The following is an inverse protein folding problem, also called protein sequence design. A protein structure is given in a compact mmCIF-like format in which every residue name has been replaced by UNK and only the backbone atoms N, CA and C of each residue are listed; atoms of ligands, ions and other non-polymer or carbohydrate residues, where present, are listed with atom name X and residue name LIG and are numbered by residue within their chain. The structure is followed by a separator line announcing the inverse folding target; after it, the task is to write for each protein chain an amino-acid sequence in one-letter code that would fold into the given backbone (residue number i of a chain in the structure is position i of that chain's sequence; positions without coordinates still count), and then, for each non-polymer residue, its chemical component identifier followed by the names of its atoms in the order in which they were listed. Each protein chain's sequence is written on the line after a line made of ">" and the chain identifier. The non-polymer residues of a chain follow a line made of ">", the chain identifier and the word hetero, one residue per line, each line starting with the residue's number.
data_IF_533927951903
#
_entry.id   IF_533927951903
#
_cell.length_a   1.000
_cell.length_b   1.000
_cell.length_c   1.000
_cell.angle_alpha   90.00
_cell.angle_beta   90.00
_cell.angle_gamma   90.00
#
_symmetry.space_group_name_H-M   'P 1'
#
loop_
_entity.id
_entity.type
_entity.pdbx_description
1 polymer ?
#
# COMPACT_ATOMS: atom_id res chain seq x y z
N UNK A 1 -23.66 12.80 -48.68
CA UNK A 1 -23.63 11.65 -47.34
C UNK A 1 -22.62 10.58 -47.29
N UNK A 2 -21.50 11.44 -47.22
CA UNK A 2 -20.24 10.15 -47.10
C UNK A 2 -19.11 11.10 -45.91
N UNK A 3 -19.35 12.88 -45.90
CA UNK A 3 -18.59 13.36 -45.24
C UNK A 3 -19.14 13.20 -43.31
N UNK A 4 -20.28 13.15 -43.48
CA UNK A 4 -21.05 13.04 -42.20
C UNK A 4 -20.24 11.70 -41.14
N UNK A 5 -20.13 10.49 -41.75
CA UNK A 5 -19.75 9.26 -41.14
C UNK A 5 -18.26 9.00 -40.75
N UNK A 6 -17.53 9.77 -41.66
CA UNK A 6 -15.78 10.26 -41.10
C UNK A 6 -16.10 11.44 -39.93
N UNK A 7 -16.93 11.72 -39.40
CA UNK A 7 -16.97 12.72 -37.96
C UNK A 7 -17.31 11.79 -36.95
N UNK A 8 -18.28 10.89 -36.98
CA UNK A 8 -19.10 10.16 -36.24
C UNK A 8 -17.82 9.19 -36.03
N UNK A 9 -17.00 8.48 -36.31
CA UNK A 9 -15.88 7.28 -36.68
C UNK A 9 -14.22 8.33 -35.48
N UNK A 10 -14.30 9.52 -35.52
CA UNK A 10 -13.27 10.73 -34.58
C UNK A 10 -13.79 10.56 -33.60
N UNK A 11 -15.04 10.45 -32.98
CA UNK A 11 -15.88 10.64 -31.63
C UNK A 11 -15.44 9.92 -30.34
N UNK A 12 -15.45 8.19 -31.10
CA UNK A 12 -15.77 7.05 -30.38
C UNK A 12 -13.71 6.72 -29.87
N UNK A 13 -13.08 7.90 -29.88
CA UNK A 13 -11.69 7.25 -29.04
C UNK A 13 -11.76 7.80 -28.39
N UNK A 14 -12.18 8.32 -27.47
CA UNK A 14 -12.22 9.21 -26.29
C UNK A 14 -12.92 8.78 -24.91
N UNK A 15 -13.52 7.76 -25.19
CA UNK A 15 -13.65 6.55 -23.76
C UNK A 15 -12.70 5.98 -23.50
N UNK A 16 -11.84 6.96 -22.84
CA UNK A 16 -10.30 6.30 -21.99
C UNK A 16 -11.00 5.96 -21.03
N UNK A 17 -10.95 4.38 -21.13
CA UNK A 17 -11.38 3.88 -19.75
C UNK A 17 -10.59 4.42 -18.63
N UNK A 18 -11.16 5.13 -17.68
CA UNK A 18 -10.12 5.15 -16.51
C UNK A 18 -10.26 3.81 -15.74
N UNK A 19 -8.78 3.43 -15.86
CA UNK A 19 -8.38 2.23 -15.45
C UNK A 19 -8.73 2.50 -13.76
N UNK A 20 -9.77 1.93 -13.12
CA UNK A 20 -10.25 2.05 -11.86
C UNK A 20 -8.48 1.84 -11.14
N UNK A 21 -8.43 2.77 -10.58
CA UNK A 21 -7.54 2.48 -9.68
C UNK A 21 -7.24 1.98 -8.70
N UNK A 22 -7.11 0.37 -8.46
CA UNK A 22 -7.27 -0.60 -8.22
C UNK A 22 -5.86 -0.87 -7.38
N UNK A 23 -6.10 -0.95 -5.62
CA UNK A 23 -4.56 -0.97 -4.74
C UNK A 23 -3.61 -0.42 -4.03
N UNK A 24 -3.63 1.31 -4.85
CA UNK A 24 -2.76 1.73 -3.90
C UNK A 24 -3.30 2.07 -2.37
N UNK A 25 -2.42 1.35 -1.38
CA UNK A 25 -2.46 1.17 0.10
C UNK A 25 -2.04 2.78 0.64
N UNK A 26 -2.28 3.01 1.74
CA UNK A 26 -1.47 4.21 2.30
C UNK A 26 -1.18 3.44 3.76
N UNK A 27 -0.19 3.45 4.38
CA UNK A 27 0.21 3.52 5.22
C UNK A 27 0.67 4.42 6.33
N UNK A 28 0.34 5.02 7.53
CA UNK A 28 0.35 5.80 8.30
C UNK A 28 1.03 5.61 9.44
N UNK A 29 2.19 5.85 9.71
CA UNK A 29 3.46 5.34 10.42
C UNK A 29 3.48 6.45 11.30
N UNK A 30 3.19 5.91 13.06
CA UNK A 30 3.93 6.94 14.04
C UNK A 30 5.21 7.75 14.00
N UNK A 31 5.39 8.64 14.10
CA UNK A 31 6.24 9.50 13.57
C UNK A 31 7.16 9.20 14.68
N UNK A 32 8.59 8.76 13.76
CA UNK A 32 9.87 8.01 14.61
C UNK A 32 10.06 6.80 15.22
N UNK A 33 8.71 5.99 14.31
CA UNK A 33 8.41 4.34 14.60
C UNK A 33 9.90 3.95 13.60
N UNK A 34 10.88 3.03 14.39
CA UNK A 34 11.57 2.38 13.39
C UNK A 34 11.55 0.62 13.60
N UNK A 35 11.60 -0.12 12.16
CA UNK A 35 11.28 -1.65 13.01
C UNK A 35 10.36 -1.80 11.93
N UNK A 36 9.96 -3.57 12.41
CA UNK A 36 9.21 -4.13 10.94
C UNK A 36 7.86 -3.58 11.61
N UNK A 37 7.07 -3.68 10.58
CA UNK A 37 5.08 -3.20 10.44
C UNK A 37 5.20 -4.38 9.83
N UNK A 38 4.04 -4.99 10.32
CA UNK A 38 3.36 -6.50 9.95
C UNK A 38 1.86 -6.18 9.87
N UNK A 39 1.60 -6.57 8.76
CA UNK A 39 0.34 -5.93 7.98
C UNK A 39 -0.97 -7.16 8.02
N UNK A 40 -1.78 -7.29 8.56
CA UNK A 40 -2.48 -8.01 9.23
C UNK A 40 -3.63 -8.34 8.26
N UNK A 41 -4.54 -8.98 6.96
CA UNK A 41 -5.19 -8.88 6.12
C UNK A 41 -6.28 -9.86 7.19
N UNK A 42 -7.78 -8.97 7.26
CA UNK A 42 -9.37 -10.00 7.41
C UNK A 42 -9.61 -10.02 6.31
N UNK A 43 -9.92 -10.55 5.60
CA UNK A 43 -10.36 -10.90 4.21
C UNK A 43 -11.75 -10.35 4.29
N UNK A 44 -12.13 -9.08 3.49
CA UNK A 44 -13.88 -9.08 3.73
C UNK A 44 -14.52 -8.73 2.81
N UNK A 45 -15.80 -8.98 2.02
CA UNK A 45 -16.43 -8.32 0.64
C UNK A 45 -16.69 -6.84 0.88
N UNK A 46 -15.48 -6.20 0.26
CA UNK A 46 -16.14 -4.60 0.47
C UNK A 46 -15.19 -4.05 -0.38
N UNK A 47 -15.06 -2.72 -0.57
CA UNK A 47 -13.88 -1.76 -1.07
C UNK A 47 -12.94 -1.66 0.34
N UNK A 48 -11.68 -2.09 0.42
CA UNK A 48 -10.94 -1.94 1.87
C UNK A 48 -10.88 -0.35 1.67
N UNK A 49 -10.44 0.33 3.10
CA UNK A 49 -9.89 1.56 3.21
C UNK A 49 -8.72 1.49 2.35
N UNK A 50 -8.46 3.36 1.95
CA UNK A 50 -7.38 3.42 1.37
C UNK A 50 -6.23 3.59 1.74
N UNK A 51 -6.28 4.06 3.55
CA UNK A 51 -5.29 4.55 4.63
C UNK A 51 -5.55 3.31 5.90
N UNK A 52 -4.45 3.07 6.18
CA UNK A 52 -4.11 1.99 7.34
C UNK A 52 -3.65 2.48 8.26
N UNK A 53 -3.94 2.73 9.74
CA UNK A 53 -3.16 3.51 10.54
C UNK A 53 -1.97 1.64 10.95
N UNK A 54 -0.65 2.16 11.43
CA UNK A 54 0.38 1.37 12.18
C UNK A 54 0.69 1.52 13.78
N UNK A 55 0.16 0.75 14.48
CA UNK A 55 0.17 0.75 15.80
C UNK A 55 1.48 1.39 16.88
N UNK A 56 1.73 1.93 17.45
CA UNK A 56 3.15 2.13 18.15
C UNK A 56 4.12 0.51 18.28
N UNK A 57 3.34 -0.25 17.88
CA UNK A 57 3.85 -1.67 17.97
C UNK A 57 4.30 -2.39 16.55
N UNK A 58 3.68 -1.45 15.68
CA UNK A 58 4.49 -2.06 14.04
C UNK A 58 2.87 -2.59 13.45
N UNK A 59 1.84 -2.61 13.92
CA UNK A 59 0.74 -3.44 13.57
C UNK A 59 0.19 -2.33 12.67
N UNK A 60 -0.44 -2.95 11.70
CA UNK A 60 -1.61 -2.56 10.50
C UNK A 60 -2.87 -3.69 10.74
N UNK A 61 -3.94 -3.30 10.40
CA UNK A 61 -5.02 -4.45 10.12
C UNK A 61 -5.71 -3.69 8.96
N UNK A 62 -5.57 -4.43 7.59
CA UNK A 62 -6.47 -4.27 6.24
C UNK A 62 -7.22 -5.28 6.10
N UNK A 63 -8.70 -4.94 5.48
CA UNK A 63 -9.50 -6.07 5.18
C UNK A 63 -9.91 -5.33 3.58
N UNK A 64 -8.89 -6.37 3.19
CA UNK A 64 -8.50 -6.24 1.54
C UNK A 64 -9.34 -8.02 1.29
N UNK A 65 -9.95 -7.88 0.47
CA UNK A 65 -10.13 -9.15 -0.54
C UNK A 65 -8.94 -10.17 -1.07
N UNK A 66 -7.83 -9.27 -1.83
CA UNK A 66 -6.76 -9.86 -2.43
C UNK A 66 -5.13 -8.80 -1.79
N UNK A 67 -4.80 -9.44 -0.71
CA UNK A 67 -3.72 -8.37 -0.31
C UNK A 67 -2.46 -8.29 -1.19
N UNK A 68 -2.33 -9.42 -2.08
CA UNK A 68 -1.13 -9.31 -3.16
C UNK A 68 -1.09 -8.72 -3.64
N UNK A 69 -2.02 -7.96 -4.47
CA UNK A 69 -1.99 -7.03 -5.57
C UNK A 69 -1.56 -5.28 -4.88
N UNK A 70 -1.04 -4.82 -5.64
CA UNK A 70 -0.91 -3.07 -5.13
C UNK A 70 0.05 -2.66 -4.14
N UNK A 71 1.34 -3.58 -3.84
CA UNK A 71 2.46 -3.50 -3.20
C UNK A 71 3.47 -2.43 -3.66
N UNK A 72 3.85 -2.27 -4.78
CA UNK A 72 4.17 -1.96 -5.14
C UNK A 72 3.83 -0.04 -5.78
N UNK A 73 2.68 -0.35 -5.47
CA UNK A 73 2.12 1.73 -5.32
C UNK A 73 2.24 2.12 -3.94
N UNK A 74 1.84 1.36 -2.81
CA UNK A 74 1.94 1.88 -1.43
C UNK A 74 2.55 3.02 -1.15
N UNK A 75 1.58 4.18 -0.76
CA UNK A 75 2.38 4.84 0.03
C UNK A 75 2.38 4.78 1.52
N UNK A 76 3.91 5.44 2.34
CA UNK A 76 4.06 5.57 3.52
C UNK A 76 4.16 7.39 3.86
N UNK A 77 3.53 7.17 4.79
CA UNK A 77 4.07 8.39 5.47
C UNK A 77 4.28 7.96 7.32
N UNK A 78 5.31 9.22 7.62
CA UNK A 78 4.88 9.72 9.02
C UNK A 78 4.03 10.60 9.38
N UNK A 79 3.22 10.00 10.89
CA UNK A 79 2.11 10.98 11.34
C UNK A 79 2.44 11.41 12.24
N UNK A 80 2.48 13.15 12.64
CA UNK A 80 2.86 13.39 14.24
C UNK A 80 1.62 13.36 14.92
N UNK A 81 1.74 14.06 15.87
CA UNK A 81 0.79 13.77 17.13
C UNK A 81 -0.56 15.03 16.57
N UNK A 82 -0.68 16.06 15.96
CA UNK A 82 -1.22 16.81 15.31
C UNK A 82 -2.24 16.49 13.74
N UNK A 83 -1.58 15.11 13.36
CA UNK A 83 -1.87 14.43 12.12
C UNK A 83 -1.19 14.97 10.85
N UNK A 84 -0.16 15.55 11.14
CA UNK A 84 0.65 16.14 9.82
C UNK A 84 1.41 15.16 9.35
N UNK A 85 1.43 14.76 8.22
CA UNK A 85 1.92 14.04 7.41
C UNK A 85 3.31 14.48 6.72
N UNK A 86 4.47 13.10 6.90
CA UNK A 86 5.64 13.56 5.86
C UNK A 86 5.95 12.02 5.50
N UNK A 87 5.93 11.99 4.14
CA UNK A 87 5.93 10.92 3.15
C UNK A 87 7.30 10.13 3.44
N UNK A 88 7.52 8.76 3.16
CA UNK A 88 8.92 8.13 2.89
C UNK A 88 9.08 7.60 1.90
N UNK A 89 10.02 7.26 1.33
CA UNK A 89 10.20 7.26 0.02
C UNK A 89 10.70 5.29 0.31
N UNK A 90 10.52 4.73 -0.44
CA UNK A 90 10.82 2.89 -0.38
C UNK A 90 12.55 2.89 -0.87
N UNK A 91 13.36 1.98 -0.43
CA UNK A 91 14.64 2.51 -1.08
C UNK A 91 15.61 2.57 -0.09
N UNK A 92 14.57 3.77 0.86
CA UNK A 92 15.39 5.12 1.78
C UNK A 92 15.22 4.90 3.08
N UNK A 93 13.42 4.73 3.52
CA UNK A 93 12.89 4.59 4.56
C UNK A 93 12.24 3.40 4.93
N UNK A 94 11.78 2.68 3.38
CA UNK A 94 11.13 1.51 3.40
C UNK A 94 11.85 0.33 2.90
N UNK A 95 12.15 -0.75 3.74
CA UNK A 95 12.37 -2.00 3.19
C UNK A 95 11.95 -3.11 3.32
N UNK A 96 12.42 -4.54 2.47
CA UNK A 96 11.97 -5.41 3.04
C UNK A 96 10.60 -6.13 2.48
N UNK A 97 9.77 -5.25 2.05
CA UNK A 97 8.30 -4.93 1.52
C UNK A 97 8.03 -6.49 1.06
N UNK A 98 7.11 -7.07 1.39
CA UNK A 98 6.91 -9.01 1.39
C UNK A 98 5.10 -8.54 0.56
N UNK A 99 5.25 -8.77 -0.57
CA UNK A 99 3.67 -9.28 -1.85
C UNK A 99 2.59 -10.09 -0.65
N UNK A 100 2.79 -10.14 1.13
CA UNK A 100 1.69 -10.82 1.25
C UNK A 100 1.89 -12.43 1.23
N UNK A 101 1.10 -13.21 1.87
CA UNK A 101 0.88 -14.86 1.85
C UNK A 101 -0.47 -15.03 1.36
N UNK A 102 -1.02 -15.44 0.61
CA UNK A 102 -2.35 -15.86 0.86
C UNK A 102 -3.36 -16.64 1.47
N UNK A 103 -2.03 -17.76 2.05
CA UNK A 103 -2.08 -18.57 3.48
C UNK A 103 -2.54 -17.96 4.62
N UNK A 104 -1.40 -17.11 5.12
CA UNK A 104 -1.26 -16.27 5.92
C UNK A 104 -1.93 -15.37 6.23
N UNK A 105 -2.59 -14.35 5.39
CA UNK A 105 -3.39 -13.29 5.57
C UNK A 105 -1.96 -12.15 6.17
N UNK A 106 -1.01 -12.65 5.70
CA UNK A 106 0.08 -11.42 6.76
C UNK A 106 0.96 -10.75 5.28
N UNK A 107 1.73 -9.50 5.64
CA UNK A 107 2.33 -9.00 4.92
C UNK A 107 3.06 -8.28 5.56
N UNK A 108 4.35 -8.00 5.54
CA UNK A 108 5.49 -7.21 6.36
C UNK A 108 6.04 -5.87 5.49
N UNK A 109 6.82 -5.19 5.89
CA UNK A 109 8.14 -4.14 5.54
C UNK A 109 8.76 -3.45 6.35
N UNK A 110 9.96 -2.96 6.45
CA UNK A 110 10.79 -2.48 7.45
C UNK A 110 10.89 -0.85 7.35
N UNK A 111 10.56 -0.14 8.25
CA UNK A 111 10.60 1.07 8.61
C UNK A 111 11.98 1.55 9.19
N UNK A 112 12.75 2.71 8.61
CA UNK A 112 14.14 2.92 8.83
C UNK A 112 15.02 3.07 7.85
N UNK A 113 16.31 3.46 7.91
CA UNK A 113 17.31 3.51 6.87
C UNK A 113 17.79 1.78 6.57
N UNK A 114 18.87 1.96 5.78
CA UNK A 114 18.98 0.56 5.07
C UNK A 114 20.33 0.07 6.05
N UNK A 115 20.84 0.51 6.74
CA UNK A 115 21.93 -0.11 7.77
C UNK A 115 21.12 -0.35 9.03
N UNK A 116 20.37 -0.46 9.55
CA UNK A 116 18.93 -0.65 10.02
C UNK A 116 18.42 -1.84 10.00
N UNK A 117 18.17 -2.18 8.29
CA UNK A 117 17.41 -3.54 8.04
C UNK A 117 18.37 -4.35 7.95
N UNK A 118 19.69 -3.99 6.95
CA UNK A 118 20.60 -5.35 7.31
C UNK A 118 20.81 -5.60 8.71
N UNK A 119 20.69 -5.54 9.71
CA UNK A 119 20.98 -5.58 10.77
C UNK A 119 19.93 -6.46 11.26
N UNK A 120 18.35 -6.68 10.90
CA UNK A 120 17.75 -7.61 11.44
C UNK A 120 17.15 -8.66 10.24
N UNK A 121 16.58 -9.09 11.14
CA UNK A 121 15.87 -10.30 9.93
C UNK A 121 13.89 -10.30 10.67
N UNK A 122 13.00 -9.82 9.47
CA UNK A 122 11.76 -10.71 10.19
C UNK A 122 11.29 -11.65 10.41
N UNK A 123 11.02 -11.23 11.91
CA UNK A 123 10.27 -13.13 12.91
C UNK A 123 8.90 -12.47 12.21
N UNK A 124 8.42 -13.64 12.14
CA UNK A 124 6.74 -13.79 12.11
C UNK A 124 6.19 -13.71 13.53
N UNK A 125 4.89 -13.71 14.40
CA UNK A 125 4.88 -13.42 15.83
C UNK A 125 4.02 -14.57 15.94
N UNK A 126 3.51 -15.84 14.98
CA UNK A 126 3.11 -17.01 15.35
C UNK A 126 3.79 -18.30 14.84
N UNK A 127 5.33 -17.91 15.84
CA UNK A 127 6.47 -18.90 15.78
C UNK A 127 6.69 -20.10 17.16
#
# INVERSE_FOLDING_TARGET
>A
MKNILIFVLALSLLAGCKQADQGQRTFLIPEGFTGWVTVHNEPAEGEGKREYNVTEEGHAEVKEKDIHDGWASNKYYYVDKEGKRKELSEGKMIHGASGGDENKGEAFFFVGNKEDFEKTEYTPEDK
#
